data_IF_360115915822
#
_entry.id   IF_360115915822
#
_cell.length_a   1.000
_cell.length_b   1.000
_cell.length_c   1.000
_cell.angle_alpha   90.00
_cell.angle_beta   90.00
_cell.angle_gamma   90.00
#
_symmetry.space_group_name_H-M   'P 1'
#
loop_
_entity.id
_entity.type
_entity.pdbx_description
1 polymer ?
#
# COMPACT_ATOMS: atom_id res chain seq x y z
N UNK A 1 -4.77 10.68 2.22
CA UNK A 1 -4.60 11.41 1.27
C UNK A 1 -3.34 11.40 0.56
N UNK A 2 -3.27 11.55 -0.91
CA UNK A 2 -2.01 11.43 -1.15
C UNK A 2 -2.30 12.57 -2.58
N UNK A 3 -1.51 13.56 -2.70
CA UNK A 3 -1.50 14.31 -3.49
C UNK A 3 -0.02 14.19 -4.74
N UNK A 4 -0.31 14.30 -5.85
CA UNK A 4 1.11 14.04 -6.57
C UNK A 4 1.04 15.03 -7.69
N UNK A 5 2.01 15.83 -7.56
CA UNK A 5 2.44 16.98 -8.66
C UNK A 5 4.05 17.06 -9.78
N UNK A 6 3.45 17.68 -10.67
CA UNK A 6 5.01 18.11 -11.03
C UNK A 6 5.79 18.68 -10.14
N UNK A 7 7.48 17.91 -10.36
CA UNK A 7 8.13 18.23 -9.37
C UNK A 7 9.61 18.07 -9.50
N UNK A 8 10.63 17.84 -8.20
CA UNK A 8 11.59 17.40 -8.42
C UNK A 8 12.23 16.19 -7.55
N UNK A 9 11.00 15.45 -7.35
CA UNK A 9 11.36 14.35 -6.29
C UNK A 9 11.17 13.95 -4.71
N UNK A 10 10.52 15.71 -4.30
CA UNK A 10 10.14 15.89 -2.63
C UNK A 10 9.40 14.69 -2.60
N UNK A 11 9.61 14.28 -1.22
CA UNK A 11 8.58 13.50 -0.92
C UNK A 11 8.46 13.58 0.49
N UNK A 12 6.50 14.38 0.56
CA UNK A 12 6.45 14.83 1.99
C UNK A 12 5.56 14.27 2.59
N UNK A 13 5.32 14.06 4.59
CA UNK A 13 4.36 12.72 5.30
C UNK A 13 4.09 14.32 6.30
N UNK A 14 2.65 14.22 6.55
CA UNK A 14 1.94 15.35 7.22
C UNK A 14 1.14 14.30 7.95
N UNK A 15 0.67 14.65 9.34
CA UNK A 15 -0.88 14.19 9.73
C UNK A 15 0.05 13.63 11.13
N UNK A 16 1.28 14.37 12.19
CA UNK A 16 1.25 14.03 13.81
C UNK A 16 1.36 12.63 13.46
N UNK A 17 2.12 11.77 12.51
CA UNK A 17 2.86 9.90 12.52
C UNK A 17 4.14 10.36 13.40
N UNK A 18 3.74 8.87 13.94
CA UNK A 18 4.59 8.45 14.76
C UNK A 18 5.92 8.14 14.32
N UNK A 19 7.19 7.66 14.51
CA UNK A 19 8.33 7.18 13.59
C UNK A 19 8.12 5.99 12.87
N UNK A 20 7.43 4.63 13.80
CA UNK A 20 6.84 4.03 12.88
C UNK A 20 6.17 3.69 11.74
N UNK A 21 5.40 4.63 12.05
CA UNK A 21 4.31 5.11 10.67
C UNK A 21 5.02 5.84 9.62
N UNK A 22 6.19 6.67 10.20
CA UNK A 22 6.69 7.66 8.80
C UNK A 22 7.68 6.21 8.55
N UNK A 23 8.18 5.38 9.03
CA UNK A 23 9.07 4.40 8.13
C UNK A 23 7.99 3.40 7.29
N UNK A 24 7.06 3.10 7.69
CA UNK A 24 6.28 2.40 7.09
C UNK A 24 5.98 2.79 5.68
N UNK A 25 5.86 4.71 5.82
CA UNK A 25 5.42 5.45 4.44
C UNK A 25 6.55 5.28 3.14
N UNK A 26 7.90 5.79 4.01
CA UNK A 26 9.35 5.13 3.11
C UNK A 26 9.45 3.62 2.80
N UNK A 27 8.77 2.63 3.64
CA UNK A 27 8.69 1.26 3.16
C UNK A 27 7.90 1.06 1.63
N UNK A 28 6.67 1.75 1.86
CA UNK A 28 5.69 1.90 0.80
C UNK A 28 6.11 2.91 -0.88
N UNK A 29 6.96 3.63 -0.61
CA UNK A 29 7.33 4.33 -1.86
C UNK A 29 8.86 3.69 -2.00
N UNK A 30 9.53 2.81 -1.36
CA UNK A 30 10.24 1.83 -1.91
C UNK A 30 9.57 0.59 -2.73
N UNK A 31 8.60 -0.13 -2.26
CA UNK A 31 7.80 -0.64 -2.99
C UNK A 31 7.42 -0.21 -3.99
N UNK A 32 6.60 0.95 -4.24
CA UNK A 32 5.65 1.84 -5.52
C UNK A 32 6.86 2.03 -6.84
N UNK A 33 8.40 2.47 -6.18
CA UNK A 33 9.12 2.20 -7.33
C UNK A 33 9.74 1.28 -7.81
N UNK A 34 9.69 0.29 -7.03
CA UNK A 34 10.16 -1.20 -7.68
C UNK A 34 8.81 -1.81 -8.41
N UNK A 35 7.98 -1.23 -8.51
CA UNK A 35 6.58 -1.75 -9.15
C UNK A 35 6.56 -0.70 -10.37
N UNK A 36 7.41 0.45 -10.47
CA UNK A 36 6.93 1.39 -11.32
C UNK A 36 6.65 1.14 -13.35
N UNK A 37 7.36 0.27 -13.69
CA UNK A 37 7.18 -0.15 -15.02
C UNK A 37 6.13 -1.13 -14.78
N UNK A 38 5.82 -2.16 -14.31
CA UNK A 38 4.37 -2.88 -14.05
C UNK A 38 2.85 -2.04 -13.82
N UNK A 39 3.24 -0.58 -13.37
CA UNK A 39 2.14 0.16 -12.89
C UNK A 39 2.00 1.06 -13.95
N UNK A 40 2.84 1.06 -15.63
CA UNK A 40 2.87 1.98 -16.41
C UNK A 40 3.93 3.03 -16.22
N UNK A 41 4.13 3.33 -15.25
CA UNK A 41 5.14 4.34 -14.82
C UNK A 41 6.61 4.35 -15.72
N UNK A 42 6.86 5.96 -15.65
CA UNK A 42 8.88 5.71 -15.69
C UNK A 42 9.42 5.32 -14.99
N UNK A 43 10.52 4.60 -15.10
CA UNK A 43 11.61 4.25 -13.93
C UNK A 43 12.11 4.92 -12.36
N UNK A 44 12.11 6.66 -13.57
CA UNK A 44 12.53 7.81 -12.61
C UNK A 44 11.12 8.62 -12.49
N UNK A 45 10.21 8.20 -12.45
CA UNK A 45 8.81 9.00 -12.31
C UNK A 45 9.28 10.00 -10.91
N UNK A 46 9.58 9.10 -9.76
CA UNK A 46 9.93 9.86 -8.33
C UNK A 46 11.04 11.06 -8.40
N UNK A 47 11.57 11.13 -9.58
CA UNK A 47 12.48 12.37 -9.84
C UNK A 47 11.89 13.46 -10.80
N UNK A 48 10.34 13.17 -11.05
CA UNK A 48 9.55 14.37 -11.93
C UNK A 48 8.69 14.66 -11.40
N UNK A 49 8.23 14.04 -10.06
CA UNK A 49 6.93 14.41 -9.75
C UNK A 49 7.39 15.00 -7.83
N UNK A 50 6.88 15.42 -6.79
CA UNK A 50 6.69 15.89 -5.48
C UNK A 50 5.37 14.82 -5.08
N UNK A 51 5.17 14.00 -4.41
CA UNK A 51 4.21 13.12 -3.80
C UNK A 51 4.30 13.83 -2.33
N UNK A 52 3.11 14.15 -2.02
CA UNK A 52 2.75 14.43 0.05
C UNK A 52 1.58 13.56 0.30
N UNK A 53 1.66 12.63 1.48
CA UNK A 53 1.13 11.67 2.09
C UNK A 53 0.38 12.82 3.46
N UNK A 54 -0.57 13.16 3.63
CA UNK A 54 -1.41 13.11 4.55
C UNK A 54 -2.45 12.89 4.90
N UNK A 55 -2.19 12.21 6.59
CA UNK A 55 -3.12 11.73 7.07
C UNK A 55 -4.39 12.30 7.99
N UNK A 56 -4.97 12.90 8.08
CA UNK A 56 -6.38 13.66 8.92
C UNK A 56 -6.17 13.50 9.47
N UNK A 57 -7.30 14.40 10.29
CA UNK A 57 -6.95 14.19 12.19
C UNK A 57 -5.91 14.52 12.60
N UNK A 58 -5.13 15.44 12.44
CA UNK A 58 -3.32 16.13 12.83
C UNK A 58 -4.08 16.26 14.54
N UNK A 59 -5.02 16.55 14.97
CA UNK A 59 -5.03 16.20 16.47
C UNK A 59 -4.90 15.08 17.05
N UNK A 60 -5.13 14.30 16.85
CA UNK A 60 -5.12 12.52 17.37
C UNK A 60 -3.56 12.25 16.75
N UNK A 61 -2.66 11.70 17.62
CA UNK A 61 -1.41 11.04 16.98
C UNK A 61 -1.47 9.38 16.42
N UNK A 62 -0.94 9.32 15.72
CA UNK A 62 -0.49 8.22 14.78
C UNK A 62 0.01 7.18 14.54
N UNK A 63 0.62 6.18 15.07
CA UNK A 63 1.86 5.33 14.93
C UNK A 63 1.67 3.67 14.69
N UNK A 64 1.86 3.19 14.44
CA UNK A 64 2.06 1.45 13.83
C UNK A 64 2.44 1.35 12.58
N UNK A 65 3.14 -0.16 12.16
CA UNK A 65 2.85 -0.75 10.77
C UNK A 65 1.87 -0.73 10.05
N UNK A 66 1.07 -0.91 10.46
CA UNK A 66 -0.36 -1.78 9.92
C UNK A 66 -1.26 -0.64 9.15
N UNK A 67 -0.65 0.76 8.46
CA UNK A 67 -1.05 1.50 7.54
C UNK A 67 0.04 1.20 5.96
N UNK A 68 0.45 0.47 6.08
CA UNK A 68 1.47 0.19 5.22
C UNK A 68 1.20 -0.22 3.70
N UNK A 69 -0.20 -1.30 3.75
CA UNK A 69 -0.96 -1.56 2.46
C UNK A 69 -1.80 -0.43 2.02
N UNK A 70 -2.51 0.20 2.77
CA UNK A 70 -3.36 1.20 2.86
C UNK A 70 -2.84 2.26 1.80
N UNK A 71 -1.27 3.32 2.74
CA UNK A 71 -0.40 4.02 2.29
C UNK A 71 0.01 3.89 0.98
N UNK A 72 0.70 2.47 0.26
CA UNK A 72 0.96 1.60 -1.00
C UNK A 72 -0.60 1.90 -1.90
N UNK A 73 -1.35 1.35 -1.32
CA UNK A 73 -2.56 1.17 -2.57
C UNK A 73 -2.86 3.28 -2.91
N UNK A 74 -3.05 4.21 -1.75
CA UNK A 74 -3.00 5.38 -2.10
C UNK A 74 -1.97 6.40 -2.81
N UNK A 75 -0.90 5.90 -2.81
CA UNK A 75 0.53 5.87 -3.54
C UNK A 75 0.15 6.00 -5.05
N UNK A 76 -0.34 4.53 -4.95
CA UNK A 76 -0.47 4.05 -6.58
C UNK A 76 -1.97 4.25 -6.87
N UNK A 77 -2.66 4.28 -6.75
CA UNK A 77 -3.99 5.64 -7.06
C UNK A 77 -4.23 6.46 -7.89
N UNK A 78 -2.92 7.30 -6.38
CA UNK A 78 -2.92 8.77 -7.14
C UNK A 78 -1.64 8.90 -8.53
N UNK A 79 -1.13 7.73 -8.34
CA UNK A 79 0.40 7.86 -9.81
C UNK A 79 -0.78 6.92 -11.04
N UNK A 80 -1.15 6.79 -10.86
CA UNK A 80 -1.98 6.16 -12.06
C UNK A 80 -3.16 6.55 -12.73
N UNK A 81 -3.78 7.47 -11.47
CA UNK A 81 -5.27 7.54 -11.58
C UNK A 81 -5.87 7.23 -11.58
N UNK A 82 -5.87 5.87 -10.88
CA UNK A 82 -6.92 4.82 -10.80
C UNK A 82 -7.89 5.16 -9.35
N UNK A 83 -9.29 5.49 -9.13
CA UNK A 83 -9.76 5.26 -8.07
C UNK A 83 -9.53 4.11 -7.29
N UNK A 84 -9.45 4.00 -5.26
CA UNK A 84 -9.86 3.39 -4.48
C UNK A 84 -10.91 2.35 -4.45
N UNK A 85 -12.04 1.36 -4.61
CA UNK A 85 -13.24 0.98 -4.46
C UNK A 85 -13.24 1.83 -2.63
N UNK A 86 -14.62 2.60 -2.83
CA UNK A 86 -14.95 3.00 -1.88
C UNK A 86 -15.40 2.48 -0.26
N UNK A 87 -15.73 0.86 -0.41
CA UNK A 87 -16.06 -0.05 -0.16
C UNK A 87 -15.48 -1.30 0.22
N UNK A 88 -13.48 -1.12 0.34
CA UNK A 88 -12.69 -1.85 0.63
C UNK A 88 -12.47 -1.00 2.05
N UNK A 89 -11.57 -2.09 2.88
CA UNK A 89 -10.90 -1.40 3.79
C UNK A 89 -9.57 -2.61 4.11
N UNK A 90 -8.62 -1.20 4.53
CA UNK A 90 -7.14 -2.89 4.32
C UNK A 90 -6.94 -2.21 5.68
N UNK A 91 -5.81 -3.53 6.01
CA UNK A 91 -5.01 -3.16 7.46
C UNK A 91 -3.69 -4.46 6.91
N UNK A 92 -2.53 -4.08 6.73
CA UNK A 92 -1.33 -4.58 7.20
C UNK A 92 -0.03 -3.55 6.82
N UNK A 93 0.92 -4.59 7.28
CA UNK A 93 2.38 -4.16 7.25
C UNK A 93 3.31 -4.60 6.03
N UNK A 94 3.84 -3.61 5.36
CA UNK A 94 4.75 -4.00 4.25
C UNK A 94 6.13 -3.75 4.41
N UNK A 95 6.67 -4.81 3.90
CA UNK A 95 8.07 -5.27 3.77
C UNK A 95 8.49 -4.28 2.33
N UNK A 96 9.32 -3.88 1.86
CA UNK A 96 10.04 -3.43 0.47
C UNK A 96 10.22 -4.35 -0.63
N UNK A 97 9.73 -5.79 -0.75
CA UNK A 97 9.75 -6.27 -1.86
C UNK A 97 8.15 -6.69 -1.74
N UNK A 98 7.16 -6.18 -1.08
CA UNK A 98 5.99 -6.21 -1.24
C UNK A 98 5.22 -7.23 0.05
N UNK A 99 5.53 -7.83 0.65
CA UNK A 99 5.08 -8.83 1.65
C UNK A 99 4.27 -8.45 2.72
N UNK A 100 2.85 -8.81 2.47
CA UNK A 100 2.46 -8.23 3.75
C UNK A 100 2.26 -8.88 4.88
N UNK A 101 3.06 -8.28 5.82
CA UNK A 101 2.94 -9.11 7.48
C UNK A 101 1.42 -8.73 8.25
N UNK A 102 1.50 -9.64 9.31
CA UNK A 102 0.37 -9.71 10.09
C UNK A 102 0.80 -8.72 11.00
N UNK A 103 -0.91 -7.83 11.35
CA UNK A 103 -0.79 -6.74 12.41
C UNK A 103 -1.96 -7.11 13.57
N UNK A 104 -1.80 -6.22 14.36
CA UNK A 104 -2.51 -6.69 15.67
C UNK A 104 -3.50 -6.23 15.90
N UNK A 105 -4.57 -5.86 16.43
CA UNK A 105 -5.96 -5.51 16.73
C UNK A 105 -7.02 -5.62 15.73
N UNK A 106 -6.76 -6.73 14.86
CA UNK A 106 -7.89 -7.46 13.74
C UNK A 106 -9.26 -6.97 14.15
N UNK A 107 -9.80 -7.44 15.70
CA UNK A 107 -10.99 -7.61 15.60
C UNK A 107 -11.40 -6.44 15.80
N UNK A 108 -10.98 -5.46 16.43
CA UNK A 108 -11.35 -3.76 17.12
C UNK A 108 -11.64 -3.09 15.27
N UNK A 109 -10.75 -3.40 14.02
CA UNK A 109 -10.22 -2.83 13.04
C UNK A 109 -11.60 -3.48 11.84
N UNK A 110 -11.72 -4.79 11.80
CA UNK A 110 -13.04 -5.65 11.65
C UNK A 110 -14.35 -4.81 11.98
N UNK A 111 -14.56 -4.64 13.20
CA UNK A 111 -15.76 -3.96 14.28
C UNK A 111 -15.72 -2.24 13.62
N UNK A 112 -14.95 -1.77 13.52
CA UNK A 112 -14.81 -0.69 12.78
C UNK A 112 -15.11 -0.31 11.18
N UNK A 113 -14.87 -1.39 10.28
CA UNK A 113 -15.24 -1.60 9.19
C UNK A 113 -16.51 -1.73 8.65
N UNK A 114 -17.19 -2.62 10.03
CA UNK A 114 -18.53 -3.49 10.04
C UNK A 114 -19.42 -2.34 10.56
N UNK A 115 -19.27 -1.50 11.10
CA UNK A 115 -19.99 0.20 11.55
C UNK A 115 -19.35 0.87 10.19
N UNK A 116 -19.04 0.87 9.60
CA UNK A 116 -18.65 2.17 8.41
C UNK A 116 -19.29 1.48 7.54
N UNK A 117 -20.16 0.35 7.47
CA UNK A 117 -20.76 -0.56 6.28
C UNK A 117 -19.97 -0.50 5.04
N UNK A 118 -18.66 -0.90 5.43
CA UNK A 118 -17.82 -1.23 4.33
C UNK A 118 -17.88 -2.82 3.65
N UNK A 119 -17.93 -3.11 2.68
CA UNK A 119 -18.16 -4.63 2.07
C UNK A 119 -16.85 -5.53 2.40
N UNK A 120 -15.80 -5.11 1.91
CA UNK A 120 -14.80 -5.79 1.72
C UNK A 120 -13.59 -5.34 3.01
N UNK A 121 -13.07 -6.20 3.72
CA UNK A 121 -11.64 -6.19 4.29
C UNK A 121 -10.50 -6.71 3.93
N UNK A 122 -9.11 -6.40 3.38
CA UNK A 122 -7.97 -7.07 2.72
C UNK A 122 -7.38 -6.64 4.43
N UNK A 123 -6.80 -7.88 4.89
CA UNK A 123 -5.93 -8.87 5.66
C UNK A 123 -4.93 -9.30 5.35
N UNK A 124 -3.62 -9.71 6.18
CA UNK A 124 -2.82 -10.51 6.28
C UNK A 124 -3.24 -11.52 6.44
N UNK A 125 -2.54 -12.36 5.57
CA UNK A 125 -3.14 -13.99 5.48
C UNK A 125 -2.67 -14.74 6.81
N UNK A 126 -1.82 -14.16 7.41
CA UNK A 126 -1.26 -14.80 9.02
C UNK A 126 -2.38 -14.30 9.91
N UNK A 127 -3.03 -13.25 9.51
CA UNK A 127 -4.42 -12.89 10.79
C UNK A 127 -5.53 -13.66 10.39
N UNK A 128 -5.78 -14.81 9.36
CA UNK A 128 -6.64 -15.71 9.18
C UNK A 128 -7.28 -16.17 10.67
N UNK A 129 -5.91 -16.80 11.56
CA UNK A 129 -6.69 -17.30 12.83
C UNK A 129 -6.54 -16.33 14.06
N UNK A 130 -6.85 -15.13 13.32
CA UNK A 130 -7.67 -13.95 14.52
C UNK A 130 -9.03 -13.77 14.06
N UNK A 131 -9.98 -14.18 13.06
CA UNK A 131 -10.95 -14.37 12.60
C UNK A 131 -11.68 -15.18 13.69
N UNK A 132 -11.53 -16.14 14.52
CA UNK A 132 -12.27 -16.80 15.27
C UNK A 132 -12.74 -16.12 16.62
N UNK A 133 -12.06 -15.53 17.10
CA UNK A 133 -12.44 -14.55 17.64
C UNK A 133 -13.43 -13.14 17.44
N UNK A 134 -14.16 -13.24 16.44
CA UNK A 134 -14.75 -12.49 15.84
C UNK A 134 -16.51 -13.13 15.41
N UNK A 135 -17.56 -12.31 15.77
CA UNK A 135 -18.76 -13.09 16.22
C UNK A 135 -18.78 -13.32 14.91
N UNK A 136 -19.80 -14.24 14.44
CA UNK A 136 -20.10 -14.86 12.77
C UNK A 136 -20.96 -14.46 12.40
N UNK A 137 -22.03 -13.33 13.14
CA UNK A 137 -22.90 -12.39 12.29
C UNK A 137 -22.42 -10.84 11.48
N UNK A 138 -20.93 -10.69 12.13
CA UNK A 138 -20.70 -9.79 11.74
C UNK A 138 -19.44 -9.90 10.62
N UNK A 139 -18.72 -11.41 10.75
CA UNK A 139 -18.00 -11.80 9.50
C UNK A 139 -19.56 -12.28 7.82
N UNK A 140 -20.70 -12.47 8.41
CA UNK A 140 -21.69 -12.78 7.31
C UNK A 140 -21.71 -11.38 6.35
N UNK A 141 -21.71 -10.36 7.25
CA UNK A 141 -21.89 -8.81 6.56
C UNK A 141 -20.85 -8.55 5.71
N UNK A 142 -19.49 -9.15 5.76
CA UNK A 142 -18.24 -8.43 5.62
C UNK A 142 -17.30 -9.42 4.39
N UNK A 143 -17.16 -9.43 3.39
CA UNK A 143 -16.57 -9.65 2.71
C UNK A 143 -14.85 -10.29 3.15
N UNK A 144 -13.93 -11.09 3.45
CA UNK A 144 -12.67 -11.03 4.30
C UNK A 144 -12.09 -11.43 3.05
N UNK A 145 -10.70 -10.39 2.26
CA UNK A 145 -9.83 -10.64 1.86
C UNK A 145 -8.16 -10.90 2.55
N UNK A 146 -7.94 -12.24 2.53
CA UNK A 146 -6.54 -12.92 2.36
C UNK A 146 -5.75 -12.86 1.73
N UNK A 147 -4.65 -12.07 1.86
CA UNK A 147 -3.91 -11.55 0.93
C UNK A 147 -1.88 -11.75 1.56
N UNK A 148 -1.19 -12.44 0.83
CA UNK A 148 0.24 -12.92 1.30
C UNK A 148 1.23 -11.26 0.41
N UNK A 149 0.80 -11.00 -0.77
CA UNK A 149 1.45 -9.74 -1.27
C UNK A 149 0.71 -8.38 -1.62
N UNK A 150 1.04 -7.52 -1.59
CA UNK A 150 0.69 -6.05 -1.88
C UNK A 150 0.21 -5.93 -3.58
N UNK A 151 0.78 -6.88 -4.46
CA UNK A 151 0.70 -7.44 -5.87
C UNK A 151 -1.10 -7.55 -5.64
N UNK A 152 -1.79 -8.17 -4.60
CA UNK A 152 -2.76 -9.21 -4.56
C UNK A 152 -4.00 -8.18 -4.16
N UNK A 153 -3.05 -6.72 -3.23
CA UNK A 153 -4.12 -5.56 -2.34
C UNK A 153 -4.45 -4.68 -3.53
N UNK A 154 -3.32 -4.51 -4.46
CA UNK A 154 -3.92 -3.35 -5.34
C UNK A 154 -4.80 -3.82 -6.67
N UNK A 155 -4.56 -5.23 -6.62
CA UNK A 155 -5.76 -6.07 -7.91
C UNK A 155 -7.22 -5.76 -7.48
N UNK A 156 -7.16 -6.37 -5.41
CA UNK A 156 -8.48 -5.91 -5.34
C UNK A 156 -8.84 -4.65 -4.76
N UNK A 157 -8.32 -3.84 -4.44
CA UNK A 157 -8.61 -2.61 -3.87
C UNK A 157 -8.68 -1.65 -4.90
N UNK A 158 -8.58 -1.12 -6.07
CA UNK A 158 -8.04 -0.27 -7.31
C UNK A 158 -9.18 -0.71 -8.39
N UNK A 159 -9.91 0.14 -8.40
CA UNK A 159 -11.12 0.17 -9.55
C UNK A 159 -10.45 -0.17 -11.07
N UNK A 160 -10.52 -0.95 -11.51
CA UNK A 160 -9.96 -1.30 -12.98
C UNK A 160 -10.38 -2.17 -13.62
N UNK A 161 -10.57 -1.84 -15.12
CA UNK A 161 -11.73 -3.26 -15.99
C UNK A 161 -9.88 -3.94 -16.36
N UNK A 162 -9.03 -3.56 -16.03
CA UNK A 162 -7.73 -4.24 -16.83
C UNK A 162 -7.03 -4.65 -15.10
N UNK A 163 -5.51 -5.50 -15.39
CA UNK A 163 -4.79 -5.72 -14.03
C UNK A 163 -4.46 -4.33 -14.06
N UNK A 164 -3.90 -4.07 -12.71
CA UNK A 164 -3.23 -2.68 -12.09
C UNK A 164 -1.78 -3.05 -12.48
N UNK A 165 -1.59 -4.22 -12.06
CA UNK A 165 0.26 -4.70 -12.55
C UNK A 165 -0.13 -5.38 -13.51
N UNK A 166 0.80 -4.69 -14.73
CA UNK A 166 1.01 -4.97 -16.42
C UNK A 166 2.14 -6.10 -16.44
N UNK A 167 2.24 -7.12 -16.98
CA UNK A 167 3.09 -8.13 -17.45
C UNK A 167 4.44 -7.60 -17.97
N UNK A 168 5.02 -7.16 -17.84
CA UNK A 168 6.62 -6.61 -18.17
C UNK A 168 7.72 -7.32 -17.59
N UNK A 169 8.31 -7.60 -19.03
CA UNK A 169 9.49 -8.30 -18.89
C UNK A 169 10.54 -6.90 -18.68
N UNK A 170 11.21 -7.52 -17.10
CA UNK A 170 12.11 -5.99 -16.57
C UNK A 170 13.42 -6.87 -17.02
N UNK A 171 14.03 -6.08 -17.51
CA UNK A 171 15.57 -6.67 -17.93
C UNK A 171 16.48 -6.51 -16.87
N UNK A 172 17.62 -7.41 -16.45
CA UNK A 172 18.33 -7.04 -15.20
C UNK A 172 19.12 -5.69 -15.43
N UNK A 173 19.38 -5.05 -14.67
CA UNK A 173 19.90 -4.28 -14.57
C UNK A 173 21.51 -4.46 -14.78
N UNK A 174 22.50 -4.10 -15.71
CA UNK A 174 24.02 -4.21 -15.76
C UNK A 174 24.34 -3.84 -14.57
N UNK A 175 25.23 -4.63 -13.81
CA UNK A 175 26.00 -4.56 -12.69
C UNK A 175 27.51 -3.95 -13.48
N UNK A 176 27.22 -2.52 -12.94
CA UNK A 176 28.50 -1.21 -13.93
C UNK A 176 29.46 -1.23 -12.42
N UNK A 177 30.61 -1.48 -12.19
CA UNK A 177 31.63 -1.48 -11.72
C UNK A 177 31.70 0.20 -11.50
N UNK A 178 32.33 0.63 -10.31
CA UNK A 178 32.68 2.31 -10.55
C UNK A 178 33.21 2.46 -11.61
N UNK A 179 34.13 1.66 -12.20
CA UNK A 179 35.30 2.36 -13.18
C UNK A 179 34.31 2.09 -14.89
N UNK A 180 32.73 1.77 -14.79
CA UNK A 180 32.23 1.89 -16.57
C UNK A 180 32.69 0.70 -16.89
N UNK A 181 33.13 -0.17 -16.44
CA UNK A 181 33.37 -1.51 -17.11
C UNK A 181 32.59 -2.66 -16.96
N UNK A 182 31.87 -3.06 -18.23
CA UNK A 182 31.13 -4.58 -18.19
C UNK A 182 31.64 -5.62 -17.20
N UNK A 183 31.48 -6.03 -16.28
CA UNK A 183 32.45 -7.46 -15.74
C UNK A 183 31.32 -8.47 -16.30
N UNK A 184 31.71 -9.04 -16.72
CA UNK A 184 31.37 -10.63 -17.31
C UNK A 184 31.38 -11.88 -16.61
#
# INVERSE_FOLDING_TARGET
EVSVVPGKGNFTVTGKLGEVMQESTQAAMSYVRSRAERLGLERNFHQKVDIHIHVPEGATPKDGPSAGIAISTAIVSALIRKPVKHDVAMTGEITLRGRVLPIGGLKEKILAAHRGKVKTVIIPQENEKDLKDIRDNILKDIKIKLVHHMDEVLEAAIESDEPVLKNVVIPAMPITDELGTNVN
#
